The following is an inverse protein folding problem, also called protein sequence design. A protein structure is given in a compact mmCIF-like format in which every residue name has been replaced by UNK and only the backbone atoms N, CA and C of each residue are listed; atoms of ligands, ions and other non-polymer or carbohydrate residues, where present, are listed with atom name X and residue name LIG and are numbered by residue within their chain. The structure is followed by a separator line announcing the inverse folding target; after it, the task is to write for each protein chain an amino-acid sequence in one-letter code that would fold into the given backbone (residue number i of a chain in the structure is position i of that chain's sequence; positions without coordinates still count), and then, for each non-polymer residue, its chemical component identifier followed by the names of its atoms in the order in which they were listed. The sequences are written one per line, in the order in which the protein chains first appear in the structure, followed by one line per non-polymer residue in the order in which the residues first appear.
data_IF_266475707440
#
_entry.id   IF_266475707440
#
_cell.length_a   1.000
_cell.length_b   1.000
_cell.length_c   1.000
_cell.angle_alpha   90.00
_cell.angle_beta   90.00
_cell.angle_gamma   90.00
#
_symmetry.space_group_name_H-M   'P 1'
#
loop_
_entity.id
_entity.type
_entity.pdbx_description
1 polymer ?
#
# COMPACT_ATOMS: atom_id res chain seq x y z
N UNK A 1 -28.43 25.07 12.02
CA UNK A 1 -27.06 26.01 12.63
C UNK A 1 -26.93 27.43 12.46
N UNK A 2 -26.96 28.18 13.15
CA UNK A 2 -26.61 29.80 13.13
C UNK A 2 -25.55 30.13 12.75
N UNK A 3 -25.26 30.41 10.67
CA UNK A 3 -24.17 30.39 10.77
C UNK A 3 -23.16 31.71 10.74
N UNK A 4 -23.58 32.58 11.97
CA UNK A 4 -22.69 33.81 12.21
C UNK A 4 -22.17 33.49 13.85
N UNK A 5 -22.54 32.13 14.37
CA UNK A 5 -21.55 31.59 15.67
C UNK A 5 -20.62 30.78 15.24
N UNK A 6 -20.42 30.15 13.88
CA UNK A 6 -19.60 29.30 13.57
C UNK A 6 -17.57 30.12 13.11
N UNK A 7 -17.34 30.22 14.44
CA UNK A 7 -15.86 30.78 14.15
C UNK A 7 -14.55 29.64 13.79
N UNK A 8 -13.96 30.16 12.58
CA UNK A 8 -12.66 29.75 12.35
C UNK A 8 -11.64 29.19 13.35
N UNK A 9 -11.73 28.12 14.17
CA UNK A 9 -10.84 27.62 15.62
C UNK A 9 -10.27 26.51 14.78
N UNK A 10 -9.07 26.73 14.08
CA UNK A 10 -8.19 25.18 13.19
C UNK A 10 -7.92 24.20 14.20
N UNK A 11 -7.10 24.70 15.87
CA UNK A 11 -7.08 24.12 16.78
C UNK A 11 -8.27 23.02 17.64
N UNK A 12 -9.25 23.64 17.85
CA UNK A 12 -10.59 23.29 17.99
C UNK A 12 -11.07 22.22 17.04
N UNK A 13 -11.11 22.83 15.59
CA UNK A 13 -11.43 21.69 14.29
C UNK A 13 -10.79 20.26 14.52
N UNK A 14 -9.30 20.57 14.50
CA UNK A 14 -8.72 19.91 14.81
C UNK A 14 -9.02 18.29 15.66
N UNK A 15 -9.36 18.89 17.33
CA UNK A 15 -9.49 17.96 18.62
C UNK A 15 -10.70 17.66 17.79
N UNK A 16 -11.48 18.52 17.35
CA UNK A 16 -13.29 18.09 17.04
C UNK A 16 -12.88 16.64 16.36
N UNK A 17 -12.35 16.94 15.29
CA UNK A 17 -12.48 15.95 14.07
C UNK A 17 -11.27 14.53 14.93
N UNK A 18 -10.31 15.07 15.64
CA UNK A 18 -9.80 13.27 16.06
C UNK A 18 -11.08 12.91 16.58
N UNK A 19 -11.62 13.60 17.65
CA UNK A 19 -12.69 12.86 18.36
C UNK A 19 -13.76 12.19 17.67
N UNK A 20 -14.39 12.74 16.94
CA UNK A 20 -15.29 11.97 15.63
C UNK A 20 -14.76 11.21 14.89
N UNK A 21 -13.48 11.25 14.04
CA UNK A 21 -12.98 9.61 13.18
C UNK A 21 -12.62 8.99 14.58
N UNK A 22 -12.16 9.24 16.04
CA UNK A 22 -11.96 7.76 16.63
C UNK A 22 -12.86 7.22 17.43
N UNK A 23 -13.89 7.83 17.15
CA UNK A 23 -15.49 7.02 18.04
C UNK A 23 -15.58 6.00 17.09
N UNK A 24 -15.46 5.72 15.84
CA UNK A 24 -15.91 4.38 15.03
C UNK A 24 -14.79 3.68 15.09
N UNK A 25 -13.80 3.92 14.87
CA UNK A 25 -12.05 2.82 14.94
C UNK A 25 -12.51 2.36 16.44
N UNK A 26 -12.70 3.00 17.48
CA UNK A 26 -12.55 2.18 18.75
C UNK A 26 -13.85 0.89 18.89
N UNK A 27 -15.02 1.66 18.17
CA UNK A 27 -16.17 0.30 18.31
C UNK A 27 -15.87 -0.73 17.27
N UNK A 28 -14.75 -0.38 16.43
CA UNK A 28 -13.82 -2.13 15.75
C UNK A 28 -12.28 -2.31 16.17
N UNK A 29 -12.26 -1.91 17.47
CA UNK A 29 -10.50 -1.88 18.11
C UNK A 29 -10.81 -3.81 18.04
N UNK A 30 -9.21 -4.16 17.49
CA UNK A 30 -8.90 -5.21 17.85
C UNK A 30 -8.85 -5.83 18.80
N UNK A 31 -8.91 -6.98 18.96
CA UNK A 31 -8.29 -7.73 20.41
C UNK A 31 -7.49 -8.19 20.20
N UNK A 32 -6.86 -8.72 21.38
CA UNK A 32 -5.44 -9.34 21.48
C UNK A 32 -4.48 -9.02 20.59
N UNK A 33 -4.20 -7.68 20.82
CA UNK A 33 -3.21 -6.80 20.31
C UNK A 33 -1.58 -7.63 21.85
N UNK A 34 -0.15 -7.34 20.81
CA UNK A 34 0.70 -7.63 21.51
C UNK A 34 1.14 -6.49 22.55
N UNK A 35 1.21 -6.65 23.16
CA UNK A 35 1.89 -6.05 24.26
C UNK A 35 3.33 -6.02 24.39
N UNK A 36 4.17 -4.84 25.29
CA UNK A 36 5.70 -5.25 26.20
C UNK A 36 4.89 -5.01 27.21
N UNK A 37 5.38 -5.81 28.44
CA UNK A 37 5.31 -5.57 29.28
C UNK A 37 7.17 -5.34 29.89
N UNK A 38 7.09 -4.99 31.08
CA UNK A 38 8.48 -4.68 32.20
C UNK A 38 8.46 -5.36 33.69
N UNK A 39 9.09 -6.47 33.64
CA UNK A 39 9.00 -6.76 35.01
C UNK A 39 10.68 -6.46 36.05
N UNK A 40 10.47 -6.10 37.18
CA UNK A 40 11.29 -5.63 38.03
C UNK A 40 11.95 -6.41 38.65
N UNK A 41 11.33 -7.33 38.75
CA UNK A 41 11.64 -8.31 40.30
C UNK A 41 11.30 -10.03 39.03
N UNK A 42 12.36 -10.83 39.97
CA UNK A 42 11.74 -12.23 39.54
C UNK A 42 10.54 -12.77 39.68
N UNK A 43 9.73 -12.31 40.85
CA UNK A 43 8.23 -12.28 40.89
C UNK A 43 7.43 -12.14 39.66
N UNK A 44 7.76 -10.75 39.35
CA UNK A 44 6.95 -10.33 38.58
C UNK A 44 7.17 -10.91 36.98
N UNK A 45 8.65 -11.42 36.76
CA UNK A 45 8.78 -12.14 35.87
C UNK A 45 8.04 -13.66 35.64
N UNK A 46 8.31 -14.18 36.19
CA UNK A 46 7.89 -15.36 36.97
C UNK A 46 5.62 -15.36 36.85
N UNK A 47 5.53 -14.50 37.03
CA UNK A 47 3.85 -14.10 37.22
C UNK A 47 3.57 -14.16 35.39
N UNK A 48 4.64 -13.15 34.91
CA UNK A 48 4.07 -12.79 33.38
C UNK A 48 4.29 -14.33 32.67
N UNK A 49 5.27 -15.07 32.85
CA UNK A 49 5.50 -16.47 32.21
C UNK A 49 4.16 -17.42 32.70
N UNK A 50 3.95 -17.86 33.62
CA UNK A 50 2.90 -18.88 34.14
C UNK A 50 1.93 -18.64 34.46
N UNK A 51 1.33 -17.41 34.26
CA UNK A 51 -0.07 -16.36 33.58
C UNK A 51 -0.70 -17.59 32.60
N UNK A 52 -1.90 -18.23 32.71
CA UNK A 52 -2.64 -18.94 32.07
C UNK A 52 -3.01 -18.44 31.00
N UNK A 53 -3.46 -17.07 30.94
CA UNK A 53 -4.04 -15.91 30.17
C UNK A 53 -3.24 -15.42 29.31
N UNK A 54 -2.10 -15.68 29.35
CA UNK A 54 -1.10 -14.91 28.06
C UNK A 54 -0.16 -16.16 27.75
N UNK A 55 -0.04 -15.60 26.49
CA UNK A 55 1.10 -16.31 25.78
C UNK A 55 2.61 -15.91 25.58
N UNK A 56 3.31 -15.83 26.41
CA UNK A 56 4.86 -15.19 25.79
C UNK A 56 5.45 -15.50 25.05
N UNK A 57 5.76 -14.48 24.14
CA UNK A 57 5.90 -14.53 22.57
C UNK A 57 7.61 -14.29 22.72
N UNK A 58 8.20 -13.61 23.44
CA UNK A 58 9.52 -12.97 23.64
C UNK A 58 9.53 -12.73 24.82
N UNK A 59 11.25 -13.15 25.30
CA UNK A 59 11.30 -11.52 26.72
C UNK A 59 13.24 -11.48 26.51
N UNK A 60 13.58 -10.83 27.35
CA UNK A 60 15.17 -10.49 27.03
C UNK A 60 15.42 -9.50 28.47
N UNK A 61 16.46 -9.66 28.82
CA UNK A 61 16.76 -9.33 30.00
C UNK A 61 18.17 -8.28 29.62
N UNK A 62 17.14 -6.73 29.78
CA UNK A 62 17.31 -5.40 29.54
C UNK A 62 18.86 -5.12 30.37
N UNK A 63 18.42 -5.08 32.16
CA UNK A 63 19.37 -4.90 33.21
C UNK A 63 18.96 -5.86 33.75
N UNK A 64 20.30 -5.92 34.99
CA UNK A 64 20.22 -6.73 36.23
C UNK A 64 18.62 -6.80 37.23
N UNK A 65 18.39 -5.21 36.63
CA UNK A 65 16.97 -5.32 37.30
C UNK A 65 15.72 -5.15 36.35
N UNK A 66 15.86 -5.27 35.71
CA UNK A 66 14.68 -5.58 34.35
C UNK A 66 14.69 -6.71 33.35
N UNK A 67 13.20 -6.85 33.16
CA UNK A 67 13.08 -7.77 32.27
C UNK A 67 12.08 -7.37 30.98
N UNK A 68 12.30 -7.30 29.93
CA UNK A 68 11.17 -6.85 28.84
C UNK A 68 10.38 -8.48 28.54
N UNK A 69 9.26 -8.94 28.66
CA UNK A 69 8.46 -9.34 28.09
C UNK A 69 7.31 -8.93 27.46
N UNK A 70 7.65 -9.31 25.94
CA UNK A 70 6.18 -9.47 24.68
C UNK A 70 5.54 -10.67 25.05
N UNK A 71 4.56 -10.40 25.41
CA UNK A 71 2.62 -10.79 25.83
C UNK A 71 1.70 -10.64 24.63
N UNK A 72 1.20 -12.02 24.54
CA UNK A 72 -0.05 -11.83 24.03
C UNK A 72 -1.21 -12.43 24.65
N UNK A 73 -2.67 -11.30 24.60
CA UNK A 73 -3.64 -12.42 26.02
C UNK A 73 -4.15 -13.52 24.51
N UNK A 74 -4.17 -15.04 25.22
CA UNK A 74 -4.63 -15.63 23.94
C UNK A 74 -6.11 -15.67 23.78
N UNK A 75 -6.63 -16.08 22.70
CA UNK A 75 -7.53 -15.82 22.26
C UNK A 75 -8.86 -16.16 22.68
N UNK A 76 -8.99 -17.41 23.86
CA UNK A 76 -10.04 -17.92 24.73
C UNK A 76 -10.65 -16.22 25.54
N UNK A 77 -9.58 -16.14 26.56
CA UNK A 77 -9.25 -15.13 27.30
C UNK A 77 -9.32 -13.37 26.52
N UNK A 78 -9.23 -13.15 25.52
CA UNK A 78 -9.55 -11.71 24.70
C UNK A 78 -10.75 -11.30 24.59
N UNK A 79 -10.99 -10.50 25.30
CA UNK A 79 -12.12 -9.87 26.05
C UNK A 79 -11.94 -8.52 24.90
N UNK A 80 -12.99 -8.45 23.76
CA UNK A 80 -13.44 -7.06 23.27
C UNK A 80 -13.50 -6.01 24.18
N UNK A 81 -13.03 -4.76 24.64
CA UNK A 81 -13.14 -3.59 25.04
C UNK A 81 -15.15 -3.42 25.12
N UNK A 82 -15.57 -3.07 26.60
CA UNK A 82 -16.91 -2.83 26.65
C UNK A 82 -17.43 -2.09 25.64
N UNK A 83 -16.60 -0.78 25.04
CA UNK A 83 -16.82 0.24 24.22
C UNK A 83 -17.16 -1.11 22.91
N UNK A 84 -16.94 -1.74 22.28
CA UNK A 84 -16.56 -2.55 21.11
C UNK A 84 -18.31 -3.29 20.69
N UNK A 85 -18.33 -2.61 19.06
CA UNK A 85 -19.69 -2.77 18.51
C UNK A 85 -19.64 -3.06 17.37
N UNK A 86 -18.98 -4.25 16.64
CA UNK A 86 -18.47 -4.48 15.59
C UNK A 86 -19.28 -4.28 14.77
N UNK A 87 -20.85 -4.85 14.61
CA UNK A 87 -22.35 -3.87 13.89
C UNK A 87 -22.35 -2.41 13.72
N UNK A 88 -22.27 -1.95 14.93
CA UNK A 88 -22.78 -0.66 14.13
C UNK A 88 -21.29 0.11 13.78
N UNK A 89 -19.97 -0.48 13.72
CA UNK A 89 -18.89 -0.39 12.77
C UNK A 89 -18.78 -0.64 11.31
N UNK A 90 -19.20 -1.92 11.39
CA UNK A 90 -19.55 -2.54 9.26
C UNK A 90 -20.44 -1.80 9.46
N UNK A 91 -21.51 -1.30 9.69
CA UNK A 91 -23.17 -0.20 9.47
C UNK A 91 -22.07 1.17 9.03
N UNK A 92 -21.87 1.70 9.93
CA UNK A 92 -20.83 3.20 9.49
C UNK A 92 -20.31 2.93 7.94
N UNK A 93 -19.10 1.91 7.85
CA UNK A 93 -18.64 1.72 6.95
C UNK A 93 -18.80 2.00 5.63
N UNK A 94 -19.91 0.74 5.94
CA UNK A 94 -21.20 0.15 4.54
C UNK A 94 -21.66 1.38 3.98
N UNK A 95 -22.60 2.70 5.15
CA UNK A 95 -23.15 3.91 4.65
C UNK A 95 -21.94 4.97 4.31
N UNK A 96 -20.90 5.01 4.54
CA UNK A 96 -19.65 6.13 4.13
C UNK A 96 -19.57 5.35 3.02
N UNK A 97 -19.32 4.04 2.58
CA UNK A 97 -19.16 3.81 0.74
C UNK A 97 -20.44 3.88 0.36
N UNK A 98 -21.64 3.31 0.36
CA UNK A 98 -22.83 3.74 -0.47
C UNK A 98 -22.92 5.43 -0.59
N UNK A 99 -22.59 6.56 0.55
CA UNK A 99 -22.47 7.68 0.64
C UNK A 99 -21.52 8.22 -0.62
N UNK A 100 -20.52 7.66 -0.80
CA UNK A 100 -19.10 7.70 -1.98
C UNK A 100 -19.83 7.48 -3.23
N UNK A 101 -20.43 6.14 -3.13
CA UNK A 101 -21.14 5.77 -4.37
C UNK A 101 -22.11 6.96 -5.08
N UNK A 102 -23.18 7.35 -4.28
CA UNK A 102 -23.85 8.29 -4.57
C UNK A 102 -23.60 9.45 -5.59
N UNK A 103 -21.97 10.44 -5.01
CA UNK A 103 -21.44 10.79 -5.28
C UNK A 103 -20.73 10.57 -6.90
N UNK A 104 -20.02 9.53 -7.22
CA UNK A 104 -19.79 8.56 -8.27
C UNK A 104 -20.77 8.77 -9.27
N UNK A 105 -22.19 8.18 -9.01
CA UNK A 105 -23.40 8.23 -9.85
C UNK A 105 -23.78 9.81 -10.35
N UNK A 106 -23.91 10.35 -9.38
CA UNK A 106 -23.93 11.86 -9.75
C UNK A 106 -22.66 12.24 -10.57
N UNK A 107 -21.65 12.13 -10.58
CA UNK A 107 -20.26 12.05 -11.72
C UNK A 107 -20.82 11.77 -12.94
N UNK A 108 -21.83 10.90 -13.08
CA UNK A 108 -22.21 9.71 -14.41
C UNK A 108 -23.30 10.45 -14.69
N UNK A 109 -24.22 10.94 -14.34
CA UNK A 109 -25.23 11.93 -14.89
C UNK A 109 -25.13 13.03 -15.29
N UNK A 110 -23.96 13.99 -14.80
CA UNK A 110 -23.48 14.95 -15.22
C UNK A 110 -22.69 15.12 -16.77
N UNK A 111 -22.46 13.75 -17.01
CA UNK A 111 -21.57 13.05 -17.94
C UNK A 111 -20.34 13.05 -17.84
N UNK A 112 -19.61 13.15 -16.26
CA UNK A 112 -17.93 13.04 -15.95
C UNK A 112 -17.69 12.00 -16.30
N UNK A 113 -16.44 11.69 -16.04
CA UNK A 113 -15.68 10.79 -15.96
C UNK A 113 -14.56 10.63 -14.81
N UNK A 114 -14.83 9.87 -13.76
CA UNK A 114 -14.15 9.24 -12.63
C UNK A 114 -12.61 9.16 -13.37
N UNK A 115 -12.09 9.78 -12.20
CA UNK A 115 -10.14 9.23 -12.42
C UNK A 115 -10.28 8.37 -10.92
N UNK A 116 -10.63 8.98 -9.84
CA UNK A 116 -10.00 8.01 -9.01
C UNK A 116 -10.70 8.85 -7.44
N UNK A 117 -10.95 7.63 -6.70
CA UNK A 117 -11.52 7.56 -5.59
C UNK A 117 -11.16 6.77 -4.30
N UNK A 118 -10.95 7.75 -3.25
CA UNK A 118 -10.58 7.15 -1.66
C UNK A 118 -11.34 7.97 -0.87
N UNK A 119 -11.73 6.76 0.37
CA UNK A 119 -12.40 6.70 1.45
C UNK A 119 -13.70 8.00 1.64
N UNK A 120 -13.19 8.93 0.95
CA UNK A 120 -14.37 10.16 1.22
C UNK A 120 -14.30 11.54 0.25
N UNK A 121 -13.31 11.03 -1.16
CA UNK A 121 -12.77 11.88 -2.26
C UNK A 121 -12.95 11.13 -3.33
N UNK A 122 -13.17 12.11 -4.50
CA UNK A 122 -13.17 11.73 -5.42
C UNK A 122 -12.51 12.54 -6.31
N UNK A 123 -11.52 12.36 -7.53
CA UNK A 123 -11.35 13.25 -8.45
C UNK A 123 -12.32 12.90 -10.20
N UNK A 124 -12.62 13.92 -10.61
CA UNK A 124 -13.79 13.35 -12.04
C UNK A 124 -13.08 14.27 -12.97
N UNK A 125 -13.32 14.20 -14.32
CA UNK A 125 -13.51 14.93 -15.70
C UNK A 125 -14.42 15.19 -15.51
N UNK A 126 -14.95 16.69 -16.50
CA UNK A 126 -16.32 17.12 -16.72
C UNK A 126 -15.90 17.86 -17.84
N UNK A 127 -16.84 17.84 -18.87
CA UNK A 127 -17.13 18.92 -19.87
C UNK A 127 -16.76 20.52 -19.76
N UNK A 128 -16.22 20.70 -20.12
CA UNK A 128 -15.78 22.17 -20.47
C UNK A 128 -17.39 22.98 -20.45
N UNK A 129 -17.85 23.92 -19.21
CA UNK A 129 -18.87 24.31 -19.09
C UNK A 129 -19.74 23.09 -18.58
N UNK A 130 -19.92 22.13 -18.08
CA UNK A 130 -21.29 21.10 -17.50
C UNK A 130 -20.74 21.46 -16.11
N UNK A 131 -21.98 20.97 -15.75
CA UNK A 131 -22.12 20.92 -14.20
C UNK A 131 -21.29 20.95 -13.04
N UNK A 132 -21.49 20.47 -11.98
CA UNK A 132 -20.42 19.52 -10.74
C UNK A 132 -21.11 19.10 -10.22
N UNK A 133 -20.43 17.92 -9.52
CA UNK A 133 -21.40 17.45 -8.24
C UNK A 133 -21.97 18.24 -7.26
N UNK A 134 -22.96 17.68 -6.19
CA UNK A 134 -23.62 18.25 -5.14
C UNK A 134 -22.32 19.05 -4.68
N UNK A 135 -21.80 20.23 -4.60
CA UNK A 135 -20.61 20.42 -3.60
C UNK A 135 -21.52 21.64 -2.28
N UNK A 136 -20.54 21.29 -0.66
CA UNK A 136 -21.12 22.03 0.35
C UNK A 136 -19.89 21.94 1.49
N UNK A 137 -20.36 22.78 2.28
CA UNK A 137 -19.36 22.63 3.84
C UNK A 137 -20.26 22.57 4.69
N UNK A 138 -21.61 22.05 4.38
CA UNK A 138 -22.18 21.34 5.56
C UNK A 138 -21.67 19.58 5.75
N UNK A 139 -22.00 19.08 7.10
CA UNK A 139 -21.94 17.99 7.47
C UNK A 139 -22.20 16.69 6.53
N UNK A 140 -21.50 15.59 5.43
CA UNK A 140 -21.87 15.15 4.75
C UNK A 140 -21.88 15.84 3.18
N UNK A 141 -21.75 16.85 3.03
CA UNK A 141 -21.63 17.54 1.99
C UNK A 141 -19.47 17.65 1.22
N UNK A 142 -20.17 17.60 -0.13
CA UNK A 142 -18.59 17.26 -0.56
C UNK A 142 -18.18 18.54 -0.42
N UNK A 143 -16.86 18.56 -0.31
CA UNK A 143 -16.31 20.40 0.27
C UNK A 143 -15.11 19.88 -1.43
N UNK A 144 -15.19 21.27 -2.09
CA UNK A 144 -14.09 21.08 -2.74
C UNK A 144 -12.89 21.32 -2.50
N UNK A 145 -12.02 20.92 -1.91
CA UNK A 145 -10.69 20.91 -1.56
C UNK A 145 -9.48 22.03 -1.87
N UNK A 146 -9.32 21.98 -3.61
CA UNK A 146 -8.55 23.04 -4.22
C UNK A 146 -9.20 24.08 -4.85
N UNK A 147 -10.28 25.10 -3.69
CA UNK A 147 -10.91 26.31 -4.36
C UNK A 147 -10.07 27.19 -5.22
N UNK A 148 -10.97 27.82 -5.99
CA UNK A 148 -9.52 28.64 -7.42
C UNK A 148 -8.66 28.45 -7.75
N UNK A 149 -8.32 26.88 -7.63
CA UNK A 149 -7.37 25.98 -8.53
C UNK A 149 -7.60 25.19 -9.71
N UNK A 150 -7.41 25.10 -10.68
CA UNK A 150 -7.92 24.18 -12.24
C UNK A 150 -6.91 23.08 -12.06
N UNK A 151 -6.78 21.85 -11.84
CA UNK A 151 -6.32 20.70 -12.29
C UNK A 151 -6.25 20.46 -13.74
N UNK A 152 -4.80 20.13 -14.34
CA UNK A 152 -4.08 20.43 -15.54
C UNK A 152 -4.18 19.04 -15.86
N UNK A 153 -3.33 17.95 -14.89
CA UNK A 153 -2.82 16.98 -15.33
C UNK A 153 -3.54 15.95 -13.95
N UNK A 154 -3.62 14.94 -14.09
CA UNK A 154 -3.54 13.89 -12.93
C UNK A 154 -3.16 12.40 -13.64
N UNK A 155 -2.11 11.64 -12.45
CA UNK A 155 -1.55 10.69 -12.93
C UNK A 155 -1.96 9.74 -11.87
N UNK A 156 -2.29 8.81 -12.02
CA UNK A 156 -2.23 7.82 -10.95
C UNK A 156 -1.33 6.53 -10.95
N UNK A 157 -0.84 5.81 -10.11
CA UNK A 157 -0.05 4.67 -10.37
C UNK A 157 -0.14 2.97 -9.37
N UNK A 158 -1.55 3.97 -9.38
CA UNK A 158 -2.57 2.84 -8.18
C UNK A 158 -2.90 3.20 -6.88
N UNK A 159 -3.54 2.92 -6.23
CA UNK A 159 -4.65 3.44 -4.85
C UNK A 159 -3.62 3.71 -4.32
N UNK A 160 -3.57 4.81 -3.33
CA UNK A 160 -2.88 6.07 -2.48
C UNK A 160 -1.35 6.70 -2.89
N UNK A 161 -1.63 6.10 -4.48
CA UNK A 161 -0.34 6.43 -5.69
C UNK A 161 -0.62 6.76 -6.57
N UNK A 162 -0.87 8.64 -6.50
CA UNK A 162 -1.27 9.79 -7.43
C UNK A 162 -0.72 10.76 -6.85
N UNK A 163 -0.59 11.60 -8.43
CA UNK A 163 -0.11 12.96 -8.62
C UNK A 163 -0.66 13.90 -9.52
N UNK A 164 -1.10 14.96 -9.21
CA UNK A 164 -1.92 16.20 -10.26
C UNK A 164 -1.05 17.53 -10.03
N UNK A 165 -1.39 18.48 -11.19
CA UNK A 165 -0.76 19.18 -11.59
C UNK A 165 -1.90 20.41 -11.59
N UNK A 166 -2.10 21.54 -11.11
CA UNK A 166 -2.93 22.41 -10.86
C UNK A 166 -2.51 24.04 -11.38
N UNK A 167 -3.10 24.93 -11.59
CA UNK A 167 -2.85 26.01 -11.47
C UNK A 167 -4.14 27.17 -10.74
N UNK A 168 -3.54 28.59 -10.69
CA UNK A 168 -4.75 29.36 -10.29
C UNK A 168 -6.01 29.75 -11.40
N UNK A 169 -7.26 29.22 -11.27
CA UNK A 169 -8.38 28.92 -11.99
C UNK A 169 -8.35 30.25 -12.89
N UNK A 170 -8.14 31.51 -12.60
CA UNK A 170 -8.46 33.19 -13.01
C UNK A 170 -7.15 33.24 -13.69
N UNK A 171 -6.16 33.37 -13.27
CA UNK A 171 -4.81 33.69 -13.89
C UNK A 171 -4.50 33.09 -15.14
N UNK A 172 -4.50 31.10 -14.82
CA UNK A 172 -3.75 30.38 -15.24
C UNK A 172 -2.07 30.13 -15.01
N UNK A 173 -1.61 31.22 -13.99
CA UNK A 173 -0.51 30.94 -13.42
C UNK A 173 -0.55 29.97 -11.88
N UNK A 174 0.30 30.84 -11.16
CA UNK A 174 1.10 29.70 -10.31
C UNK A 174 0.79 27.90 -10.33
N UNK A 175 1.82 27.36 -10.88
CA UNK A 175 1.92 25.84 -11.28
C UNK A 175 2.51 25.55 -10.22
N UNK A 176 1.45 24.48 -9.63
CA UNK A 176 2.18 23.09 -8.85
C UNK A 176 1.72 22.33 -8.87
N UNK A 177 2.45 21.28 -7.99
CA UNK A 177 1.94 20.27 -8.37
C UNK A 177 2.08 19.32 -6.99
N UNK A 178 1.16 18.10 -6.78
CA UNK A 178 1.25 17.54 -5.47
C UNK A 178 0.91 15.88 -5.63
N UNK A 179 1.47 15.45 -4.92
CA UNK A 179 1.80 14.11 -4.81
C UNK A 179 1.63 13.26 -3.56
N UNK A 180 1.04 11.92 -3.48
CA UNK A 180 0.19 11.31 -2.93
C UNK A 180 0.83 10.09 -3.00
N UNK A 181 1.57 9.30 -2.11
CA UNK A 181 2.88 8.26 -2.27
C UNK A 181 2.67 7.74 -1.03
N UNK A 182 2.23 6.57 -0.71
CA UNK A 182 1.91 5.83 0.61
C UNK A 182 3.77 5.21 0.78
N UNK A 183 4.05 5.59 1.71
CA UNK A 183 4.96 4.65 2.51
C UNK A 183 6.53 5.23 2.18
N UNK A 184 6.90 6.33 1.54
CA UNK A 184 7.78 7.18 1.34
C UNK A 184 7.94 8.46 2.22
N UNK A 185 9.74 8.39 2.58
CA UNK A 185 9.74 9.52 3.47
C UNK A 185 9.36 10.48 3.24
N UNK A 186 8.62 11.77 3.85
CA UNK A 186 8.11 13.13 3.68
C UNK A 186 9.80 14.01 3.65
N UNK A 187 11.14 13.64 3.11
CA UNK A 187 12.06 14.43 2.90
C UNK A 187 12.37 15.12 1.48
N UNK A 188 12.96 16.07 1.64
CA UNK A 188 13.45 17.12 0.65
C UNK A 188 13.93 16.25 -0.49
N UNK A 189 14.75 15.88 0.18
CA UNK A 189 15.66 14.69 -0.95
C UNK A 189 15.01 13.71 -1.74
N UNK A 190 13.94 13.18 -1.01
CA UNK A 190 13.41 11.95 -1.84
C UNK A 190 11.87 12.80 -2.74
N UNK A 191 11.65 13.72 -1.94
CA UNK A 191 10.95 14.69 -3.42
C UNK A 191 11.31 15.42 -4.31
N UNK A 192 12.93 15.28 -4.36
CA UNK A 192 13.43 15.95 -5.80
C UNK A 192 13.65 14.45 -6.49
N UNK A 193 14.08 13.26 -5.84
CA UNK A 193 13.76 11.82 -6.86
C UNK A 193 12.68 11.68 -7.56
N UNK A 194 11.69 11.72 -6.51
CA UNK A 194 10.21 11.53 -6.16
C UNK A 194 9.35 12.77 -6.89
N UNK A 195 8.69 12.65 -7.48
CA UNK A 195 8.23 14.01 -8.02
C UNK A 195 7.38 14.04 -9.00
N UNK A 196 6.53 15.13 -9.99
CA UNK A 196 5.06 14.68 -10.47
C UNK A 196 5.49 13.85 -12.36
N UNK A 197 6.66 14.98 -12.24
CA UNK A 197 7.46 14.45 -13.56
C UNK A 197 7.59 13.11 -13.31
N UNK A 198 8.21 12.60 -12.82
CA UNK A 198 9.16 11.42 -12.31
C UNK A 198 8.03 10.38 -12.10
N UNK A 199 6.78 10.48 -11.75
CA UNK A 199 5.90 9.64 -11.14
C UNK A 199 5.00 9.31 -12.77
N UNK A 200 4.71 10.84 -13.08
CA UNK A 200 4.06 10.26 -14.65
C UNK A 200 5.01 9.65 -15.83
N UNK A 201 6.45 9.87 -15.69
CA UNK A 201 6.98 8.88 -16.62
C UNK A 201 7.11 7.55 -16.44
N UNK A 202 6.97 7.04 -15.11
CA UNK A 202 7.23 5.88 -14.52
C UNK A 202 5.99 4.81 -15.05
N UNK A 203 4.50 5.92 -14.90
CA UNK A 203 3.24 5.62 -15.22
C UNK A 203 3.29 4.97 -16.94
N UNK A 204 3.45 5.98 -17.88
CA UNK A 204 3.69 5.79 -19.13
C UNK A 204 4.53 5.25 -19.44
N UNK A 205 5.65 4.76 -18.79
CA UNK A 205 6.66 3.27 -19.10
C UNK A 205 6.23 2.35 -19.43
N UNK A 206 5.34 2.04 -17.66
CA UNK A 206 4.52 1.07 -17.13
C UNK A 206 3.64 0.19 -17.93
N UNK A 207 2.87 1.42 -18.52
CA UNK A 207 1.37 1.07 -19.17
C UNK A 207 1.76 1.15 -20.80
N UNK A 208 2.80 1.52 -21.11
CA UNK A 208 2.56 1.73 -22.89
C UNK A 208 1.91 3.10 -23.45
N UNK A 209 1.32 3.79 -22.66
CA UNK A 209 0.38 4.78 -22.65
C UNK A 209 0.04 5.30 -24.11
N UNK A 210 1.60 5.57 -24.44
CA UNK A 210 1.43 6.28 -25.63
C UNK A 210 2.72 5.43 -26.48
N UNK A 211 2.55 4.13 -27.21
CA UNK A 211 3.01 3.54 -28.23
C UNK A 211 4.04 4.35 -29.50
N UNK A 212 5.21 4.24 -29.19
CA UNK A 212 6.21 4.83 -29.78
C UNK A 212 6.90 6.25 -28.95
N UNK A 213 7.47 5.87 -28.25
CA UNK A 213 8.64 6.92 -27.08
C UNK A 213 8.80 8.09 -27.84
N UNK A 214 8.73 9.04 -28.45
CA UNK A 214 9.54 10.28 -28.86
C UNK A 214 10.74 10.60 -27.97
N UNK A 215 11.84 10.80 -28.47
CA UNK A 215 13.03 11.19 -27.90
C UNK A 215 13.34 12.28 -27.32
N UNK A 216 12.23 12.66 -25.85
CA UNK A 216 12.54 13.44 -25.02
C UNK A 216 13.09 12.57 -23.65
N UNK A 217 13.65 11.74 -23.22
CA UNK A 217 14.47 11.46 -22.06
C UNK A 217 15.05 12.73 -22.06
N UNK A 218 15.28 13.67 -21.08
CA UNK A 218 15.86 14.69 -20.71
C UNK A 218 16.93 13.75 -19.75
N UNK A 219 18.72 14.02 -20.13
CA UNK A 219 19.66 13.44 -19.69
C UNK A 219 20.29 13.36 -18.42
N UNK A 220 19.12 13.54 -17.18
CA UNK A 220 19.06 13.65 -16.42
C UNK A 220 18.08 12.63 -15.15
N UNK A 221 17.74 11.64 -15.77
CA UNK A 221 17.21 10.37 -15.34
C UNK A 221 17.82 9.15 -15.03
N UNK A 222 18.12 9.29 -13.30
CA UNK A 222 19.06 8.10 -12.96
C UNK A 222 17.97 6.87 -13.17
N UNK A 223 17.45 6.41 -14.15
CA UNK A 223 16.59 5.35 -15.04
C UNK A 223 17.38 4.23 -15.10
N UNK A 224 17.94 3.38 -14.35
CA UNK A 224 18.43 2.21 -14.78
C UNK A 224 17.53 1.78 -16.09
N UNK A 225 18.46 1.47 -16.83
CA UNK A 225 18.38 1.51 -18.53
C UNK A 225 17.24 0.19 -18.72
N UNK A 226 16.63 -0.51 -17.82
CA UNK A 226 16.25 -1.46 -17.75
C UNK A 226 15.39 -2.01 -16.57
N UNK A 227 15.15 -1.26 -15.58
CA UNK A 227 14.00 -1.14 -14.52
C UNK A 227 13.04 0.31 -14.63
N UNK A 228 11.76 0.31 -14.57
CA UNK A 228 10.99 1.42 -14.42
C UNK A 228 11.28 1.38 -12.42
N UNK A 229 11.72 1.62 -11.93
CA UNK A 229 12.02 1.75 -10.68
C UNK A 229 12.44 3.36 -10.47
N UNK A 230 12.40 3.77 -9.10
CA UNK A 230 13.30 4.42 -8.38
C UNK A 230 13.54 4.27 -6.72
N UNK A 231 14.66 4.05 -6.54
CA UNK A 231 15.13 3.62 -5.19
C UNK A 231 15.92 4.76 -4.82
N UNK A 232 15.42 4.88 -3.50
CA UNK A 232 15.51 5.86 -2.78
C UNK A 232 15.89 5.60 -0.87
N UNK A 233 17.10 5.95 -0.69
CA UNK A 233 17.58 5.72 0.52
C UNK A 233 17.54 6.89 1.54
N UNK A 234 17.32 6.11 3.04
CA UNK A 234 16.86 7.13 3.87
C UNK A 234 17.31 6.63 5.04
N UNK A 235 17.70 7.67 6.03
CA UNK A 235 18.08 6.96 7.76
C UNK A 235 16.65 6.67 8.34
N UNK A 236 16.31 5.22 8.93
CA UNK A 236 15.40 4.90 9.56
C UNK A 236 16.01 4.32 11.12
N UNK A 237 15.18 5.19 12.00
CA UNK A 237 15.37 4.70 13.38
C UNK A 237 14.67 3.22 13.75
N UNK A 238 16.14 2.76 13.98
CA UNK A 238 15.68 1.03 14.47
C UNK A 238 15.86 1.29 15.93
N UNK A 239 15.07 0.11 16.67
CA UNK A 239 15.10 -0.13 18.00
C UNK A 239 15.52 -1.58 18.06
N UNK A 240 16.42 -1.95 18.81
CA UNK A 240 17.03 -3.27 19.22
C UNK A 240 16.00 -4.23 20.24
N UNK A 241 15.47 -5.27 20.04
CA UNK A 241 15.22 -5.89 21.35
C UNK A 241 15.54 -5.55 22.74
N UNK A 242 16.37 -5.12 22.74
CA UNK A 242 16.44 -4.11 24.32
C UNK A 242 16.12 -3.02 24.33
N UNK A 243 15.69 -2.20 23.56
CA UNK A 243 15.48 -0.74 23.17
C UNK A 243 16.50 -0.06 23.06
N UNK A 244 18.10 -0.14 22.37
CA UNK A 244 18.75 1.02 22.24
C UNK A 244 17.98 0.81 20.83
N UNK A 245 18.84 2.37 20.61
CA UNK A 245 18.62 3.10 19.14
C UNK A 245 19.11 3.16 18.15
N UNK A 246 18.91 2.60 17.07
CA UNK A 246 20.02 3.06 16.17
C UNK A 246 19.57 3.26 14.86
N UNK A 247 20.72 3.93 13.78
CA UNK A 247 20.53 4.41 12.82
C UNK A 247 20.94 3.24 11.59
N UNK A 248 19.75 3.18 10.73
CA UNK A 248 20.42 2.61 9.66
C UNK A 248 19.64 3.31 8.40
N UNK A 249 21.03 3.02 7.43
CA UNK A 249 20.33 3.29 6.12
C UNK A 249 19.13 2.65 4.97
N UNK A 250 18.42 2.85 5.24
CA UNK A 250 17.19 1.93 5.05
C UNK A 250 16.96 1.74 3.13
N UNK A 251 16.14 1.19 2.22
CA UNK A 251 16.29 1.54 1.24
C UNK A 251 14.65 1.24 1.00
N UNK A 252 13.62 1.97 -0.02
CA UNK A 252 12.91 2.13 -0.82
C UNK A 252 12.28 1.83 -2.50
N UNK A 253 12.61 0.53 -3.16
CA UNK A 253 12.30 1.05 -4.53
C UNK A 253 10.42 1.22 -5.02
N UNK A 254 10.27 3.04 -5.08
CA UNK A 254 8.87 2.71 -5.73
C UNK A 254 8.97 2.30 -6.93
N UNK A 255 8.04 1.85 -7.46
CA UNK A 255 7.07 1.06 -8.78
C UNK A 255 5.58 1.46 -8.84
N UNK A 256 5.09 1.33 -9.82
CA UNK A 256 4.18 1.59 -10.68
C UNK A 256 3.35 -0.10 -10.30
N UNK A 257 2.26 0.38 -9.35
CA UNK A 257 1.52 -0.87 -8.87
C UNK A 257 0.49 -0.65 -8.72
N UNK A 258 -0.30 -2.19 -9.86
CA UNK A 258 -1.49 -2.01 -10.05
C UNK A 258 -2.00 -3.58 -9.73
N UNK A 259 -2.74 -4.05 -8.07
CA UNK A 259 -2.86 -5.26 -8.09
C UNK A 259 -4.20 -5.27 -8.10
N UNK A 260 -5.03 -4.90 -8.92
CA UNK A 260 -6.74 -5.07 -9.10
C UNK A 260 -6.68 -5.45 -10.65
N UNK A 261 -5.82 -6.22 -10.82
CA UNK A 261 -6.12 -7.08 -12.55
C UNK A 261 -4.75 -6.60 -13.21
N UNK A 262 -4.83 -7.11 -14.86
CA UNK A 262 -4.00 -6.68 -15.32
C UNK A 262 -4.47 -6.11 -16.65
N UNK A 263 -3.38 -5.07 -16.52
CA UNK A 263 -4.05 -3.68 -17.35
C UNK A 263 -3.52 -4.45 -18.95
N UNK A 264 -4.50 -4.54 -19.98
CA UNK A 264 -4.32 -4.86 -21.52
C UNK A 264 -3.35 -3.69 -21.81
N UNK A 265 -2.72 -3.65 -23.30
CA UNK A 265 -2.19 -2.99 -23.73
C UNK A 265 -3.07 -1.43 -24.58
N UNK A 266 -4.71 -1.93 -24.85
CA UNK A 266 -5.89 -0.90 -24.46
C UNK A 266 -6.05 0.13 -23.93
N UNK A 267 -5.43 -0.59 -22.26
CA UNK A 267 -5.88 0.20 -21.18
C UNK A 267 -7.07 -0.70 -20.59
N UNK A 268 -7.75 -1.13 -20.93
CA UNK A 268 -8.36 -2.69 -20.33
C UNK A 268 -8.48 -2.87 -19.56
N UNK A 269 -9.01 -3.01 -17.96
CA UNK A 269 -8.67 -3.63 -17.25
C UNK A 269 -9.55 -4.89 -16.54
N UNK A 270 -8.58 -6.11 -16.61
CA UNK A 270 -9.46 -7.24 -16.58
C UNK A 270 -9.30 -7.86 -15.20
N UNK A 271 -9.93 -8.42 -14.57
CA UNK A 271 -9.67 -9.16 -12.88
C UNK A 271 -8.97 -10.59 -13.46
N UNK A 272 -7.99 -10.81 -12.58
CA UNK A 272 -7.09 -12.08 -12.54
C UNK A 272 -7.86 -13.26 -12.47
N UNK A 273 -7.07 -14.16 -13.47
CA UNK A 273 -8.53 -15.45 -13.73
C UNK A 273 -9.57 -15.14 -15.20
N UNK A 274 -8.97 -14.09 -15.23
CA UNK A 274 -10.49 -13.44 -16.93
C UNK A 274 -10.18 -14.54 -17.95
N UNK A 275 -10.30 -15.45 -18.21
CA UNK A 275 -10.19 -16.85 -19.07
C UNK A 275 -10.35 -16.07 -20.73
N UNK A 276 -9.19 -16.49 -21.18
CA UNK A 276 -9.40 -15.78 -22.78
C UNK A 276 -9.82 -17.13 -23.53
N UNK A 277 -11.12 -16.78 -23.89
CA UNK A 277 -12.31 -17.89 -24.26
C UNK A 277 -11.24 -18.44 -25.77
N UNK A 278 -10.46 -17.46 -26.30
CA UNK A 278 -9.83 -17.44 -27.29
C UNK A 278 -8.29 -18.40 -27.89
N UNK A 279 -7.49 -18.39 -26.32
CA UNK A 279 -6.45 -19.11 -26.29
C UNK A 279 -6.79 -20.24 -26.00
N UNK A 280 -7.40 -20.62 -25.22
CA UNK A 280 -8.16 -22.11 -24.92
C UNK A 280 -8.18 -23.24 -25.95
N UNK A 281 -8.75 -22.16 -26.89
CA UNK A 281 -8.83 -23.28 -28.26
C UNK A 281 -7.94 -23.32 -29.26
N UNK A 282 -6.65 -22.59 -28.88
CA UNK A 282 -5.61 -22.69 -29.54
C UNK A 282 -4.82 -23.66 -28.92
N UNK A 283 -4.86 -24.05 -28.08
CA UNK A 283 -4.06 -24.88 -26.77
C UNK A 283 -4.65 -25.88 -27.14
N UNK A 284 -6.26 -26.34 -27.76
CA UNK A 284 -6.83 -27.63 -27.74
C UNK A 284 -6.54 -28.54 -28.97
N UNK A 285 -6.29 -27.31 -30.04
CA UNK A 285 -5.72 -27.49 -31.38
C UNK A 285 -4.38 -27.86 -31.50
N UNK A 286 -3.83 -27.55 -30.78
CA UNK A 286 -2.24 -28.16 -31.01
C UNK A 286 -1.76 -29.43 -30.38
N UNK A 287 -3.67 -30.08 -29.00
CA UNK A 287 -3.03 -31.09 -28.51
C UNK A 287 -3.30 -32.34 -29.53
N UNK A 288 -3.98 -31.76 -30.54
CA UNK A 288 -4.65 -32.73 -31.48
C UNK A 288 -3.63 -33.34 -32.69
N UNK A 289 -2.74 -32.94 -32.53
CA UNK A 289 -2.06 -33.63 -34.03
C UNK A 289 -1.11 -34.71 -33.08
N UNK A 290 -1.37 -36.11 -34.16
CA UNK A 290 -0.66 -37.59 -33.44
C UNK A 290 0.97 -37.56 -33.62
N UNK A 291 1.26 -37.33 -32.11
CA UNK A 291 3.03 -37.64 -31.70
C UNK A 291 3.08 -38.87 -32.59
N UNK A 292 3.86 -38.95 -33.57
CA UNK A 292 5.04 -40.02 -34.25
C UNK A 292 6.34 -39.56 -34.69
N UNK A 293 7.17 -39.12 -33.62
CA UNK A 293 8.62 -38.63 -34.18
C UNK A 293 9.34 -38.36 -33.16
N UNK A 294 9.05 -38.01 -32.16
CA UNK A 294 9.98 -37.28 -31.28
C UNK A 294 10.36 -37.68 -29.97
N UNK A 295 10.02 -39.32 -30.22
CA UNK A 295 10.86 -40.62 -28.66
C UNK A 295 12.29 -40.72 -28.98
N UNK A 296 13.20 -40.77 -30.17
CA UNK A 296 14.57 -40.86 -30.61
C UNK A 296 15.24 -40.71 -30.04
N UNK A 297 15.11 -39.36 -30.27
CA UNK A 297 16.19 -37.81 -29.88
C UNK A 297 16.49 -37.85 -28.06
N UNK A 298 15.34 -38.06 -27.21
CA UNK A 298 16.09 -38.31 -25.94
C UNK A 298 16.20 -39.37 -25.15
N UNK A 299 16.46 -40.37 -25.78
CA UNK A 299 17.09 -41.19 -25.15
C UNK A 299 18.94 -41.35 -24.98
N UNK A 300 19.47 -39.90 -25.62
CA UNK A 300 20.92 -40.84 -25.87
C UNK A 300 21.70 -39.31 -24.93
N UNK A 301 20.92 -38.61 -24.44
CA UNK A 301 21.37 -37.67 -23.19
C UNK A 301 21.37 -37.53 -22.09
N UNK A 302 20.73 -38.49 -21.42
CA UNK A 302 20.66 -38.95 -20.12
C UNK A 302 21.16 -40.25 -19.77
N UNK A 303 22.50 -40.21 -19.87
CA UNK A 303 23.80 -40.67 -19.65
C UNK A 303 24.83 -39.37 -19.16
N UNK A 304 25.09 -38.94 -17.85
CA UNK A 304 25.82 -38.21 -17.33
C UNK A 304 25.74 -37.03 -16.85
N UNK A 305 24.87 -36.98 -15.79
CA UNK A 305 24.92 -36.20 -14.05
C UNK A 305 24.40 -37.22 -12.61
N UNK A 306 25.86 -37.33 -12.13
CA UNK A 306 25.00 -37.62 -10.53
C UNK A 306 23.93 -36.81 -10.07
N UNK A 307 23.05 -38.03 -10.04
CA UNK A 307 21.96 -37.77 -8.71
C UNK A 307 22.42 -37.02 -7.37
N UNK A 308 21.95 -35.57 -7.27
CA UNK A 308 22.11 -35.21 -5.48
C UNK A 308 21.08 -35.94 -4.86
N UNK A 309 21.75 -35.95 -3.65
CA UNK A 309 20.70 -36.91 -2.81
C UNK A 309 20.20 -35.58 -1.97
N UNK A 310 19.05 -35.41 -1.73
CA UNK A 310 17.59 -34.95 -0.82
C UNK A 310 18.80 -33.82 1.00
N UNK A 311 20.15 -34.40 1.18
CA UNK A 311 20.48 -34.45 1.92
C UNK A 311 21.80 -32.61 1.82
N UNK A 312 21.58 -32.56 0.76
CA UNK A 312 22.37 -31.53 0.05
C UNK A 312 21.80 -29.82 -0.05
N UNK A 313 20.56 -29.52 0.29
CA UNK A 313 19.71 -28.55 1.28
C UNK A 313 19.96 -27.70 1.93
N UNK A 314 20.36 -26.34 2.26
CA UNK A 314 20.61 -25.62 3.41
C UNK A 314 19.77 -25.77 4.33
N UNK A 315 19.32 -25.93 6.07
CA UNK A 315 18.56 -25.70 6.63
C UNK A 315 17.73 -27.19 7.10
N UNK A 316 17.84 -28.24 6.76
CA UNK A 316 17.43 -29.76 6.77
C UNK A 316 17.83 -30.29 8.21
N UNK A 317 17.29 -30.21 8.82
CA UNK A 317 17.50 -30.63 10.54
C UNK A 317 18.84 -31.39 10.91
N UNK A 318 19.63 -31.92 10.17
CA UNK A 318 21.23 -32.09 10.92
C UNK A 318 22.34 -31.46 10.60
N UNK A 319 22.01 -30.12 10.57
CA UNK A 319 23.31 -29.28 10.06
C UNK A 319 24.00 -28.84 11.42
N UNK A 320 25.10 -28.40 11.78
CA UNK A 320 25.72 -28.04 13.16
C UNK A 320 26.71 -26.81 12.88
N UNK A 321 26.74 -26.19 14.09
CA UNK A 321 27.21 -24.76 12.93
C UNK A 321 29.10 -25.10 12.44
N UNK A 322 29.64 -25.96 13.11
CA UNK A 322 30.58 -26.29 12.16
C UNK A 322 30.91 -26.27 10.61
N UNK A 323 29.21 -26.49 10.03
CA UNK A 323 29.17 -27.09 8.70
C UNK A 323 28.96 -25.52 8.14
N UNK A 324 28.39 -24.73 8.71
CA UNK A 324 27.89 -23.49 8.30
C UNK A 324 29.29 -22.82 7.86
N UNK A 325 30.34 -22.74 8.81
CA UNK A 325 31.93 -22.19 8.63
C UNK A 325 32.90 -22.24 7.62
N UNK A 326 32.11 -23.39 7.05
CA UNK A 326 33.29 -24.05 5.69
C UNK A 326 33.11 -23.57 4.41
N UNK A 327 31.33 -23.63 4.31
CA UNK A 327 31.17 -22.91 3.18
C UNK A 327 30.95 -21.38 2.97
N UNK A 328 31.14 -20.45 3.71
CA UNK A 328 31.29 -19.00 3.55
C UNK A 328 32.56 -18.33 3.87
N UNK A 329 33.89 -19.58 4.08
CA UNK A 329 34.76 -18.54 3.96
C UNK A 329 35.54 -18.52 2.47
#
# INVERSE_FOLDING_TARGET
MDPAKVEINPGLRMIAKILANSLWGKLAQRVGTTEVKYARTPEEFHQLLEDPTLETLDFEHVSEFMDRCVVRKKEEFAKPPDTNCLHVAAFVTSYARLHLYKYIEEVRQINGQLLYCDTDSIFYVKKCGGNFVGEGEALGQMKREHLGRKILEFVSGGPKNYGFRHVDAATGRDERAELKIRSFPLFYATHQLLNFQTMKQLVICQFNIDGEIDDMASENCILDSNNNIISVEFPQIGRTTRSDLYTIMARKDYRVCFEKGRIRPNMETLPFGHGNVLEQQQEDQIIQQPHVQVQQQQQQQYQQHPILDLEDIPGSSNWTDVDYLRRYR
#
